data_IF_983766586717
#
_entry.id   IF_983766586717
#
_cell.length_a   1.000
_cell.length_b   1.000
_cell.length_c   1.000
_cell.angle_alpha   90.00
_cell.angle_beta   90.00
_cell.angle_gamma   90.00
#
_symmetry.space_group_name_H-M   'P 1'
#
loop_
_entity.id
_entity.type
_entity.pdbx_description
1 polymer ?
#
# COMPACT_ATOMS: atom_id res chain seq x y z
N UNK A 1 10.04 -18.72 -25.66
CA UNK A 1 9.63 -18.22 -24.49
C UNK A 1 9.70 -18.36 -23.10
N UNK A 2 9.50 -17.74 -22.35
CA UNK A 2 9.52 -18.24 -20.97
C UNK A 2 8.70 -17.88 -20.54
N UNK A 3 8.26 -19.66 -20.24
CA UNK A 3 6.55 -19.15 -19.48
C UNK A 3 6.38 -19.60 -18.30
N UNK A 4 6.66 -18.04 -17.79
CA UNK A 4 6.32 -17.97 -16.20
C UNK A 4 4.70 -18.42 -15.76
N UNK A 5 4.60 -19.49 -15.16
CA UNK A 5 3.48 -20.52 -14.46
C UNK A 5 3.29 -19.27 -13.26
N UNK A 6 3.00 -17.90 -13.69
CA UNK A 6 2.67 -17.31 -12.70
C UNK A 6 1.17 -17.87 -12.34
N UNK A 7 0.46 -17.74 -11.05
CA UNK A 7 -0.86 -17.92 -10.51
C UNK A 7 -1.82 -16.68 -11.92
N UNK A 8 -2.96 -17.18 -12.59
CA UNK A 8 -4.10 -16.35 -13.17
C UNK A 8 -3.10 -15.71 -14.05
N UNK A 9 -1.97 -15.81 -14.85
CA UNK A 9 -1.41 -15.60 -15.74
C UNK A 9 -1.35 -13.46 -15.93
N UNK A 10 -1.70 -12.99 -15.03
CA UNK A 10 -1.67 -12.09 -14.71
C UNK A 10 -1.50 -11.33 -13.33
N UNK A 11 -0.77 -11.38 -12.56
CA UNK A 11 -0.13 -10.75 -11.51
C UNK A 11 -0.41 -9.50 -10.93
N UNK A 12 -0.27 -8.46 -11.90
CA UNK A 12 -0.53 -7.40 -11.95
C UNK A 12 -1.69 -6.88 -11.93
N UNK A 13 -3.09 -7.69 -12.83
CA UNK A 13 -4.31 -7.73 -12.93
C UNK A 13 -4.24 -6.33 -13.58
N UNK A 14 -3.46 -6.28 -14.72
CA UNK A 14 -3.33 -5.31 -15.68
C UNK A 14 -2.70 -3.90 -15.37
N UNK A 15 -2.17 -3.54 -13.98
CA UNK A 15 -1.53 -2.66 -13.14
C UNK A 15 0.22 -2.46 -13.25
N UNK A 16 0.59 -3.62 -14.24
CA UNK A 16 1.89 -3.68 -14.63
C UNK A 16 2.76 -2.39 -14.65
N UNK A 17 2.08 -1.37 -15.59
CA UNK A 17 2.70 0.44 -15.29
C UNK A 17 2.93 1.31 -14.08
N UNK A 18 2.24 0.36 -13.29
CA UNK A 18 1.79 1.09 -11.78
C UNK A 18 2.65 0.32 -10.61
N UNK A 19 2.65 -0.99 -10.47
CA UNK A 19 2.76 -2.21 -9.32
C UNK A 19 3.69 -3.07 -10.01
N UNK A 20 4.91 -3.14 -10.22
CA UNK A 20 5.79 -3.90 -10.64
C UNK A 20 7.65 -3.83 -9.92
N UNK A 21 7.88 -4.89 -9.37
CA UNK A 21 9.00 -5.45 -8.77
C UNK A 21 9.16 -6.58 -8.83
N UNK A 22 10.99 -6.72 -9.60
CA UNK A 22 11.23 -7.98 -9.29
C UNK A 22 12.92 -7.96 -9.20
N UNK A 23 13.55 -9.03 -8.04
CA UNK A 23 14.30 -9.26 -7.13
C UNK A 23 15.30 -10.62 -7.15
N UNK A 24 16.15 -10.43 -7.09
CA UNK A 24 17.04 -12.09 -7.36
C UNK A 24 17.80 -11.51 -5.76
N UNK A 25 17.78 -13.29 -5.14
CA UNK A 25 18.09 -13.11 -4.08
C UNK A 25 19.68 -13.27 -4.55
N UNK A 26 20.42 -12.15 -3.91
CA UNK A 26 21.62 -11.82 -3.85
C UNK A 26 23.07 -13.18 -3.76
N UNK A 27 22.55 -14.36 -3.31
CA UNK A 27 23.29 -15.69 -2.65
C UNK A 27 22.85 -16.21 -3.18
N UNK A 28 21.59 -16.19 -3.97
CA UNK A 28 21.06 -17.55 -4.57
C UNK A 28 20.32 -17.22 -6.57
N UNK A 29 20.92 -17.11 -7.38
CA UNK A 29 20.50 -16.46 -8.24
C UNK A 29 19.54 -17.27 -8.85
N UNK A 30 19.03 -18.67 -8.40
CA UNK A 30 17.81 -19.39 -8.72
C UNK A 30 16.54 -19.01 -7.74
N UNK A 31 16.73 -18.14 -6.94
CA UNK A 31 15.37 -17.59 -6.12
C UNK A 31 15.37 -15.98 -6.54
N UNK A 32 13.67 -16.02 -7.02
CA UNK A 32 13.37 -14.97 -7.87
C UNK A 32 12.32 -14.76 -7.13
N UNK A 33 11.99 -12.99 -6.75
CA UNK A 33 10.96 -12.71 -5.93
C UNK A 33 10.15 -11.88 -7.41
N UNK A 34 8.98 -11.40 -7.32
CA UNK A 34 8.13 -10.73 -8.19
C UNK A 34 6.90 -10.36 -7.25
N UNK A 35 6.78 -8.86 -7.50
CA UNK A 35 5.71 -8.22 -7.18
C UNK A 35 4.70 -7.56 -8.20
N UNK A 36 3.63 -7.52 -7.76
CA UNK A 36 1.96 -6.62 -8.34
C UNK A 36 1.66 -6.55 -7.73
N UNK A 37 0.22 -6.50 -7.42
CA UNK A 37 -0.89 -7.07 -6.40
C UNK A 37 -0.23 -7.86 -5.09
N UNK A 38 -0.03 -8.71 -5.27
CA UNK A 38 0.67 -10.28 -4.47
C UNK A 38 2.23 -10.01 -4.86
N UNK A 39 2.89 -10.94 -3.91
CA UNK A 39 4.14 -11.16 -4.12
C UNK A 39 4.07 -12.81 -4.22
N UNK A 40 5.23 -13.03 -5.05
CA UNK A 40 5.19 -14.58 -5.36
C UNK A 40 6.98 -14.55 -5.30
N UNK A 41 7.16 -16.26 -5.30
CA UNK A 41 8.50 -16.32 -4.80
C UNK A 41 8.87 -17.73 -6.36
N UNK A 42 10.02 -18.02 -7.08
CA UNK A 42 10.27 -18.74 -7.19
C UNK A 42 11.97 -19.26 -6.78
N UNK A 43 11.82 -20.73 -6.86
CA UNK A 43 12.74 -21.17 -6.27
C UNK A 43 14.02 -22.06 -7.65
N UNK A 44 13.50 -21.44 -8.57
CA UNK A 44 14.17 -22.28 -10.11
C UNK A 44 14.17 -21.79 -11.16
N UNK A 45 14.75 -20.09 -10.77
CA UNK A 45 14.87 -19.30 -11.66
C UNK A 45 13.99 -18.53 -12.45
N UNK A 46 13.01 -18.43 -12.15
CA UNK A 46 11.17 -18.54 -12.79
C UNK A 46 10.53 -19.00 -13.30
N UNK A 47 11.10 -20.64 -13.18
CA UNK A 47 10.36 -21.83 -14.02
C UNK A 47 8.61 -22.00 -13.57
N UNK A 48 8.57 -22.02 -11.85
CA UNK A 48 8.18 -22.03 -11.33
C UNK A 48 7.42 -20.84 -9.89
N UNK A 49 6.38 -20.39 -9.91
CA UNK A 49 6.28 -19.53 -8.65
C UNK A 49 5.55 -19.96 -7.44
N UNK A 50 5.61 -19.67 -6.21
CA UNK A 50 4.43 -19.08 -5.16
C UNK A 50 3.99 -18.59 -5.12
N UNK A 51 3.02 -17.88 -4.87
CA UNK A 51 2.77 -16.95 -3.89
C UNK A 51 2.54 -16.66 -2.75
N UNK A 52 3.54 -15.74 -2.04
CA UNK A 52 3.89 -15.58 -0.87
C UNK A 52 3.53 -14.27 0.10
N UNK A 53 2.35 -14.01 -0.11
CA UNK A 53 1.33 -12.95 0.14
C UNK A 53 0.06 -12.90 -0.30
N UNK A 54 -0.61 -12.31 0.46
CA UNK A 54 -2.15 -11.92 0.05
C UNK A 54 -2.95 -11.02 0.54
N UNK A 55 -3.24 -9.82 -0.35
CA UNK A 55 -4.18 -8.59 0.36
C UNK A 55 -5.55 -9.65 0.33
N UNK A 56 -6.27 -8.78 1.63
CA UNK A 56 -7.93 -8.72 1.45
C UNK A 56 -8.30 -10.21 2.01
N UNK A 57 -7.42 -11.02 2.24
CA UNK A 57 -8.14 -12.42 2.47
C UNK A 57 -7.74 -12.98 3.74
N UNK A 58 -8.37 -13.84 4.28
CA UNK A 58 -7.94 -15.06 5.89
C UNK A 58 -7.46 -16.15 5.18
N UNK A 59 -5.86 -16.13 4.84
CA UNK A 59 -5.20 -17.34 4.63
C UNK A 59 -4.55 -17.76 5.05
N UNK A 60 -3.48 -18.39 4.86
CA UNK A 60 -2.51 -18.80 6.09
C UNK A 60 -1.54 -17.81 5.22
N UNK A 61 -0.81 -16.75 4.19
CA UNK A 61 0.26 -16.47 4.18
C UNK A 61 0.07 -15.09 4.78
N UNK A 62 0.92 -14.40 4.33
CA UNK A 62 1.04 -13.03 5.45
C UNK A 62 0.15 -11.99 4.57
N UNK A 63 -0.87 -11.25 5.46
CA UNK A 63 -1.33 -9.82 4.52
C UNK A 63 -0.66 -8.73 4.36
N UNK A 64 -0.41 -8.82 2.88
CA UNK A 64 0.45 -7.18 2.46
C UNK A 64 -0.51 -6.61 1.84
N UNK A 65 -0.16 -5.60 2.27
CA UNK A 65 -1.11 -3.93 0.79
C UNK A 65 -0.68 -4.70 -0.36
N UNK A 66 -1.71 -4.56 -1.04
CA UNK A 66 -1.19 -4.74 -2.41
C UNK A 66 -0.54 -3.45 -3.42
N UNK A 67 -0.35 -3.95 -4.54
CA UNK A 67 0.49 -2.79 -5.31
C UNK A 67 1.97 -2.55 -5.06
N UNK A 68 2.74 -3.59 -5.39
CA UNK A 68 4.15 -3.54 -4.65
C UNK A 68 5.17 -2.56 -5.74
N UNK A 69 5.96 -1.85 -4.90
CA UNK A 69 7.03 -1.28 -5.81
C UNK A 69 8.55 -0.97 -5.37
N UNK A 70 8.75 -1.83 -4.37
CA UNK A 70 9.98 -1.63 -4.26
C UNK A 70 10.28 -3.17 -3.15
N UNK A 71 11.37 -3.94 -3.16
CA UNK A 71 12.06 -5.13 -2.66
C UNK A 71 13.48 -5.09 -2.24
N UNK A 72 14.23 -4.81 -0.88
CA UNK A 72 15.26 -4.23 -1.01
C UNK A 72 15.48 -5.51 0.23
N UNK A 73 16.74 -6.38 -0.15
CA UNK A 73 17.51 -7.28 0.60
C UNK A 73 18.28 -6.91 1.77
N UNK A 74 18.20 -7.34 3.05
CA UNK A 74 19.36 -7.06 3.61
C UNK A 74 20.68 -7.38 3.40
N UNK A 75 21.66 -6.12 3.63
CA UNK A 75 22.55 -6.32 2.80
C UNK A 75 23.76 -7.03 2.80
N UNK A 76 23.44 -7.92 4.23
CA UNK A 76 24.36 -9.26 4.64
C UNK A 76 23.38 -10.71 5.23
N UNK A 77 22.20 -10.30 4.69
CA UNK A 77 21.29 -11.66 5.06
C UNK A 77 20.17 -11.33 4.14
N UNK A 78 20.42 -12.18 3.14
CA UNK A 78 19.12 -12.56 1.96
C UNK A 78 17.78 -13.19 2.68
N UNK A 79 17.84 -13.77 3.89
CA UNK A 79 16.78 -13.89 4.60
C UNK A 79 15.48 -13.03 4.83
N UNK A 80 16.21 -12.08 5.14
CA UNK A 80 15.26 -10.66 5.10
C UNK A 80 15.44 -9.21 4.40
N UNK A 81 14.34 -8.48 4.42
CA UNK A 81 14.05 -7.55 3.30
C UNK A 81 13.06 -6.51 4.01
N UNK A 82 13.43 -5.33 3.40
CA UNK A 82 12.08 -4.48 3.65
C UNK A 82 11.97 -4.58 2.12
N UNK A 83 10.25 -4.19 2.15
CA UNK A 83 9.09 -4.04 0.76
C UNK A 83 8.30 -2.72 0.81
N UNK A 84 7.74 -2.10 0.20
CA UNK A 84 7.27 -0.91 0.12
C UNK A 84 6.24 -1.25 -1.02
N UNK A 85 5.22 -0.82 -1.00
CA UNK A 85 3.76 -0.46 -1.42
C UNK A 85 3.20 0.38 -0.64
N UNK A 86 1.66 0.20 -1.61
CA UNK A 86 0.69 1.98 -1.56
C UNK A 86 0.27 1.35 0.05
N UNK A 87 0.26 0.46 0.85
CA UNK A 87 0.06 0.36 2.34
C UNK A 87 1.09 1.04 3.42
N UNK A 88 2.27 1.36 2.69
CA UNK A 88 3.22 2.02 3.07
C UNK A 88 4.47 0.61 3.76
N UNK A 89 5.25 0.57 4.40
CA UNK A 89 6.15 -0.09 4.47
C UNK A 89 6.38 -1.75 5.58
N UNK A 90 6.73 -2.70 4.74
CA UNK A 90 6.63 -4.01 5.23
C UNK A 90 8.17 -4.59 5.70
N UNK A 91 8.23 -5.43 6.80
CA UNK A 91 9.48 -6.07 6.84
C UNK A 91 9.38 -7.64 6.95
N UNK A 92 9.97 -8.52 6.05
CA UNK A 92 10.39 -9.65 5.68
C UNK A 92 11.28 -10.63 6.60
N UNK A 93 10.89 -11.66 7.34
CA UNK A 93 12.05 -12.18 8.44
C UNK A 93 11.74 -13.78 7.71
N UNK A 94 12.62 -14.47 7.71
CA UNK A 94 12.40 -15.69 7.12
C UNK A 94 11.72 -15.87 5.91
N UNK A 95 12.57 -15.53 4.78
CA UNK A 95 12.14 -15.78 3.51
C UNK A 95 12.32 -16.54 2.62
N UNK A 96 13.21 -17.80 3.36
CA UNK A 96 13.41 -18.96 2.92
C UNK A 96 12.51 -19.98 3.50
N UNK A 97 11.75 -19.61 4.44
CA UNK A 97 10.70 -20.14 5.03
C UNK A 97 9.05 -20.17 3.85
N UNK A 98 8.23 -21.38 4.12
CA UNK A 98 6.99 -20.88 2.66
C UNK A 98 5.91 -21.74 4.06
N UNK A 99 4.91 -20.57 4.19
CA UNK A 99 5.78 -19.43 3.81
C UNK A 99 6.27 -18.40 4.36
N UNK A 100 6.92 -17.42 3.56
CA UNK A 100 7.84 -16.20 4.99
C UNK A 100 6.77 -15.56 5.86
N UNK A 101 7.50 -14.90 6.48
CA UNK A 101 7.04 -14.35 7.80
C UNK A 101 7.17 -12.58 7.06
N UNK A 102 6.04 -12.17 7.01
CA UNK A 102 6.36 -10.86 6.25
C UNK A 102 5.08 -9.55 7.48
N UNK A 103 5.12 -8.60 8.14
CA UNK A 103 4.92 -8.01 9.02
C UNK A 103 4.68 -6.35 8.16
N UNK A 104 3.67 -5.31 8.97
CA UNK A 104 3.68 -4.54 8.91
C UNK A 104 4.85 -3.58 9.85
N UNK A 105 5.26 -2.36 9.48
CA UNK A 105 6.12 -1.46 10.40
C UNK A 105 5.41 0.15 10.17
N UNK A 106 4.37 -0.03 9.48
CA UNK A 106 3.90 1.75 9.20
C UNK A 106 3.73 2.29 11.12
N UNK A 107 3.65 1.98 12.26
CA UNK A 107 3.36 1.95 13.50
C UNK A 107 4.09 3.61 13.65
N UNK A 108 2.78 4.58 13.90
CA UNK A 108 3.13 6.30 14.04
C UNK A 108 3.26 6.33 12.71
N UNK A 109 3.05 5.63 11.15
CA UNK A 109 3.87 6.64 9.99
C UNK A 109 1.79 7.20 9.67
N UNK A 110 1.62 8.09 9.51
CA UNK A 110 0.90 8.72 9.11
C UNK A 110 0.57 9.42 8.05
N UNK A 111 0.28 8.61 6.93
CA UNK A 111 0.52 9.26 5.91
C UNK A 111 -0.59 9.53 4.65
N UNK A 112 -1.34 10.66 4.15
CA UNK A 112 -2.35 10.29 3.24
C UNK A 112 -1.90 11.41 2.12
N UNK A 113 -2.06 11.20 0.98
CA UNK A 113 -2.20 11.89 -0.48
C UNK A 113 -3.30 12.67 -0.75
N UNK A 114 -2.99 13.43 -0.78
CA UNK A 114 -4.45 14.38 -0.73
C UNK A 114 -4.27 15.38 -2.29
N UNK A 115 -5.39 15.36 -3.13
CA UNK A 115 -5.64 15.70 -4.45
C UNK A 115 -6.01 16.87 -4.38
N UNK A 116 -7.07 17.45 -3.38
CA UNK A 116 -7.62 18.72 -3.25
C UNK A 116 -7.99 19.08 -1.56
N UNK A 117 -7.76 20.17 -1.15
CA UNK A 117 -8.11 20.48 -0.05
C UNK A 117 -9.31 21.60 -0.08
N UNK A 118 -9.80 22.08 1.23
CA UNK A 118 -10.58 23.47 1.35
C UNK A 118 -10.53 23.57 2.53
N UNK A 119 -10.40 24.89 3.37
CA UNK A 119 -10.45 25.70 4.50
C UNK A 119 -12.25 26.62 4.69
N UNK A 120 -12.21 26.19 5.74
CA UNK A 120 -13.93 26.80 6.46
C UNK A 120 -13.32 28.16 6.48
N UNK A 121 -13.56 29.43 6.37
CA UNK A 121 -13.75 30.85 6.47
C UNK A 121 -13.97 31.51 7.86
N UNK A 122 -14.70 30.36 8.81
CA UNK A 122 -14.80 30.84 10.44
C UNK A 122 -13.28 30.79 10.79
N UNK A 123 -12.87 31.75 11.23
CA UNK A 123 -11.46 31.59 12.38
C UNK A 123 -11.70 31.75 13.45
N UNK A 124 -12.86 31.18 14.23
CA UNK A 124 -13.30 30.23 15.21
C UNK A 124 -12.93 28.77 15.56
N UNK A 125 -13.24 28.38 14.31
CA UNK A 125 -13.20 26.64 13.82
C UNK A 125 -12.49 26.50 12.89
N UNK A 126 -11.16 26.06 13.01
CA UNK A 126 -10.74 25.91 11.92
C UNK A 126 -11.29 24.38 11.13
N UNK A 127 -12.24 24.86 10.04
CA UNK A 127 -12.99 23.59 9.48
C UNK A 127 -11.41 22.79 8.23
N UNK A 128 -11.57 21.61 7.94
CA UNK A 128 -10.54 21.28 6.91
C UNK A 128 -11.22 20.34 5.99
N UNK A 129 -11.33 20.29 5.14
CA UNK A 129 -12.01 19.23 4.09
C UNK A 129 -10.86 18.86 3.16
N UNK A 130 -10.66 17.77 2.82
CA UNK A 130 -9.51 16.95 1.76
C UNK A 130 -9.65 15.73 0.86
N UNK A 131 -9.82 15.65 -0.28
CA UNK A 131 -9.91 14.65 -0.69
C UNK A 131 -8.26 13.64 -0.85
N UNK A 132 -8.49 12.46 -0.60
CA UNK A 132 -7.51 11.45 -0.70
C UNK A 132 -7.61 10.10 -1.33
N UNK A 133 -6.33 9.88 -1.89
CA UNK A 133 -6.25 8.96 -2.32
C UNK A 133 -6.44 7.76 -2.13
N UNK A 134 -7.84 6.85 -2.60
CA UNK A 134 -7.99 5.56 -1.75
C UNK A 134 -8.19 5.47 -0.69
N UNK A 135 -8.35 6.76 0.78
CA UNK A 135 -8.48 7.06 1.65
C UNK A 135 -9.89 7.93 1.76
N UNK A 136 -10.36 8.10 0.88
CA UNK A 136 -12.21 8.85 0.86
C UNK A 136 -12.03 10.28 0.98
N UNK A 137 -12.65 11.28 1.42
CA UNK A 137 -12.52 12.70 1.79
C UNK A 137 -12.52 12.95 3.49
N UNK A 138 -11.66 13.16 4.22
CA UNK A 138 -11.05 13.45 5.56
C UNK A 138 -11.51 14.83 6.01
N UNK A 139 -12.62 15.33 6.62
CA UNK A 139 -13.37 16.08 7.13
C UNK A 139 -12.44 16.75 8.76
N UNK A 140 -12.32 17.95 9.22
CA UNK A 140 -12.11 18.23 10.30
C UNK A 140 -12.92 19.75 10.94
N UNK A 141 -13.23 18.98 11.35
CA UNK A 141 -14.63 20.19 11.91
C UNK A 141 -14.06 21.44 12.83
N UNK A 142 -13.07 20.84 13.59
CA UNK A 142 -12.59 21.69 14.78
C UNK A 142 -10.98 21.33 14.88
N UNK A 143 -10.21 22.07 14.00
CA UNK A 143 -8.69 21.77 14.13
C UNK A 143 -7.95 21.64 15.41
N UNK A 144 -8.59 22.07 16.38
CA UNK A 144 -7.94 22.08 17.84
C UNK A 144 -8.32 20.54 18.49
N UNK A 145 -8.93 20.02 18.07
CA UNK A 145 -9.05 18.41 18.28
C UNK A 145 -8.38 17.95 18.91
N UNK A 146 -6.67 18.12 18.08
CA UNK A 146 -5.82 17.18 18.17
C UNK A 146 -5.81 15.80 17.05
N UNK A 147 -4.91 15.52 16.99
CA UNK A 147 -4.40 14.22 16.11
C UNK A 147 -5.41 13.31 15.11
N UNK A 148 -6.25 13.38 16.12
CA UNK A 148 -7.72 12.31 15.29
C UNK A 148 -8.53 13.21 15.51
N UNK A 149 -8.82 13.89 14.82
CA UNK A 149 -10.14 14.87 15.29
C UNK A 149 -10.57 14.85 13.38
N UNK A 150 -10.14 13.96 12.55
CA UNK A 150 -10.41 13.60 11.09
C UNK A 150 -11.82 12.61 11.47
N UNK A 151 -12.95 12.89 10.49
CA UNK A 151 -13.53 11.79 10.32
C UNK A 151 -13.75 11.68 8.30
N UNK A 152 -13.41 10.44 8.16
CA UNK A 152 -13.98 10.09 6.70
C UNK A 152 -15.61 10.01 6.65
N UNK A 153 -15.57 10.86 5.34
CA UNK A 153 -16.99 11.33 5.30
C UNK A 153 -17.49 10.59 3.92
N UNK A 154 -16.23 10.29 2.88
CA UNK A 154 -16.89 9.32 1.94
C UNK A 154 -16.02 7.91 1.76
N UNK A 155 -16.08 7.07 1.39
CA UNK A 155 -15.09 5.88 0.65
C UNK A 155 -14.33 6.29 -0.67
N UNK A 156 -13.51 5.27 -0.66
CA UNK A 156 -12.79 5.29 -2.19
C UNK A 156 -11.87 6.40 -2.52
N UNK A 157 -12.14 6.72 -3.21
CA UNK A 157 -10.73 8.12 -3.89
C UNK A 157 -12.12 9.46 -3.78
N UNK A 158 -11.17 10.10 -2.43
CA UNK A 158 -11.54 11.46 -2.31
C UNK A 158 -11.23 12.10 -3.27
N UNK A 159 -11.61 13.18 -4.19
CA UNK A 159 -11.07 14.12 -5.10
C UNK A 159 -11.50 15.35 -4.87
N UNK A 160 -12.34 15.88 -5.25
CA UNK A 160 -12.61 17.30 -5.02
C UNK A 160 -13.42 17.95 -4.08
N UNK A 161 -13.03 18.46 -3.48
CA UNK A 161 -13.48 19.52 -2.11
C UNK A 161 -13.78 20.83 -1.74
N UNK A 162 -14.98 21.08 -1.14
CA UNK A 162 -15.19 23.02 -0.80
C UNK A 162 -16.00 22.64 0.13
N UNK A 163 -15.62 23.61 0.73
CA UNK A 163 -16.38 24.35 1.81
C UNK A 163 -17.56 25.39 1.56
N UNK A 164 -18.59 26.03 2.12
CA UNK A 164 -19.07 26.62 1.80
C UNK A 164 -18.55 28.14 2.54
N UNK A 165 -18.65 29.39 1.92
CA UNK A 165 -18.19 30.31 2.41
C UNK A 165 -18.94 30.68 4.19
N UNK A 166 -20.14 30.10 4.07
CA UNK A 166 -20.95 30.41 5.40
C UNK A 166 -20.87 29.39 6.28
N UNK A 167 -20.02 27.93 5.87
CA UNK A 167 -20.27 26.73 6.72
C UNK A 167 -21.70 26.14 6.50
N UNK A 168 -22.39 26.87 5.70
CA UNK A 168 -23.53 25.73 5.37
C UNK A 168 -23.46 24.10 4.75
N UNK A 169 -22.86 24.06 4.08
CA UNK A 169 -22.56 23.23 3.23
C UNK A 169 -20.94 22.39 2.65
N UNK A 170 -20.67 21.37 2.64
CA UNK A 170 -19.82 20.85 1.88
C UNK A 170 -20.03 20.27 0.96
N UNK A 171 -19.40 20.00 -0.02
CA UNK A 171 -18.97 19.50 -1.52
C UNK A 171 -17.93 18.47 -1.27
N UNK A 172 -18.06 17.21 -1.31
CA UNK A 172 -16.82 16.37 -2.03
C UNK A 172 -17.40 15.32 -3.26
N UNK A 173 -16.51 14.35 -3.82
CA UNK A 173 -16.58 13.55 -4.68
C UNK A 173 -15.39 12.36 -4.12
#
# INVERSE_FOLDING_TARGET
SIDFDIPDGDFTNGQAFYDLVIEVDPRNDAIVYAGGIDLFRSVNSGNNWSQISEAYTDTSLSDVHPDQHAFVFHPTDSNTAILGNDGGVYYATSLSSTPPIISSRNKNYNTLQFYHGAIGQEVSLAKFLAGAQDNGTQFINNATAGINGSLSVTGGDGTYSFIDKDNVYIVTS
#
